data_IF_812931956587
#
_entry.id   IF_812931956587
#
_cell.length_a   1.000
_cell.length_b   1.000
_cell.length_c   1.000
_cell.angle_alpha   90.00
_cell.angle_beta   90.00
_cell.angle_gamma   90.00
#
_symmetry.space_group_name_H-M   'P 1'
#
loop_
_entity.id
_entity.type
_entity.pdbx_description
1 polymer ?
#
# COMPACT_ATOMS: atom_id res chain seq x y z
N UNK A 1 21.47 15.44 19.93
CA UNK A 1 21.30 16.58 18.85
C UNK A 1 21.55 15.15 17.35
N UNK A 2 22.43 14.65 17.64
CA UNK A 2 22.28 13.59 15.97
C UNK A 2 21.62 12.34 16.31
N UNK A 3 21.45 11.76 17.30
CA UNK A 3 19.54 11.14 17.78
C UNK A 3 18.59 11.30 16.85
N UNK A 4 18.19 12.59 17.22
CA UNK A 4 17.18 13.46 16.44
C UNK A 4 17.20 13.68 14.99
N UNK A 5 18.60 13.86 14.43
CA UNK A 5 18.87 13.81 12.88
C UNK A 5 18.67 12.55 12.22
N UNK A 6 19.32 11.36 12.77
CA UNK A 6 18.95 9.59 12.26
C UNK A 6 17.32 9.75 11.96
N UNK A 7 16.65 10.04 13.09
CA UNK A 7 15.06 9.55 12.96
C UNK A 7 14.36 10.28 11.78
N UNK A 8 14.51 11.41 11.41
CA UNK A 8 14.30 12.47 9.78
C UNK A 8 14.78 11.41 9.04
N UNK A 9 15.17 10.64 8.69
CA UNK A 9 15.67 9.28 7.47
C UNK A 9 15.22 8.57 7.32
N UNK A 10 14.68 8.31 8.73
CA UNK A 10 14.02 6.41 9.23
C UNK A 10 12.23 6.65 8.25
N UNK A 11 12.37 5.44 7.71
CA UNK A 11 11.14 5.18 6.75
C UNK A 11 9.73 4.19 7.84
N UNK A 12 9.29 4.64 8.76
CA UNK A 12 8.55 3.31 9.01
C UNK A 12 7.56 2.93 8.78
N UNK A 13 6.86 2.07 8.78
CA UNK A 13 5.79 1.12 8.33
C UNK A 13 5.23 0.55 9.71
N UNK A 14 3.95 0.69 10.46
CA UNK A 14 3.17 0.29 11.23
C UNK A 14 1.80 0.07 10.44
N UNK A 15 1.78 -1.47 11.04
CA UNK A 15 0.57 -1.87 10.83
C UNK A 15 -0.30 -2.88 11.78
N UNK A 16 -1.37 -2.29 12.01
CA UNK A 16 -2.10 -2.84 12.81
C UNK A 16 -3.19 -3.84 13.07
N UNK A 17 -3.37 -5.25 13.79
CA UNK A 17 -3.94 -6.33 13.15
C UNK A 17 -5.60 -5.77 13.24
N UNK A 18 -6.00 -4.75 13.66
CA UNK A 18 -7.43 -4.79 13.55
C UNK A 18 -8.58 -4.74 14.43
N UNK A 19 -9.84 -5.59 13.92
CA UNK A 19 -11.30 -6.05 14.55
C UNK A 19 -10.56 -7.26 16.25
N UNK A 20 -10.00 -7.94 14.74
CA UNK A 20 -9.60 -9.40 15.70
C UNK A 20 -8.17 -9.07 16.88
N UNK A 21 -7.57 -7.84 16.71
CA UNK A 21 -6.73 -7.99 17.40
C UNK A 21 -7.18 -7.10 18.99
N UNK A 22 -7.08 -7.98 19.98
CA UNK A 22 -7.65 -8.36 21.16
C UNK A 22 -6.66 -7.83 22.43
N UNK A 23 -5.31 -7.85 22.17
CA UNK A 23 -4.58 -7.56 23.06
C UNK A 23 -3.65 -6.30 22.34
N UNK A 24 -3.80 -5.19 21.34
CA UNK A 24 -3.49 -4.21 20.90
C UNK A 24 -4.35 -3.47 20.42
N UNK A 25 -4.86 -2.63 20.84
CA UNK A 25 -5.97 -1.51 19.98
C UNK A 25 -5.22 -0.87 18.80
N UNK A 26 -5.93 -0.99 17.77
CA UNK A 26 -5.26 -0.23 16.53
C UNK A 26 -4.84 0.86 16.64
N UNK A 27 -5.88 2.16 17.35
CA UNK A 27 -5.07 3.68 17.39
C UNK A 27 -3.68 3.47 18.18
N UNK A 28 -3.62 2.37 18.91
CA UNK A 28 -1.75 2.48 19.40
C UNK A 28 -1.33 2.41 18.67
N UNK A 29 -1.23 1.64 17.69
CA UNK A 29 0.06 1.72 17.03
C UNK A 29 0.15 2.83 15.55
N UNK A 30 -0.81 3.67 15.76
CA UNK A 30 -0.88 4.52 14.98
C UNK A 30 0.30 5.32 14.98
N UNK A 31 1.55 5.69 14.19
CA UNK A 31 2.49 6.78 14.11
C UNK A 31 2.19 7.90 14.78
N UNK A 32 2.21 8.82 14.95
CA UNK A 32 2.02 10.07 15.51
C UNK A 32 2.64 11.11 14.15
N UNK A 33 1.38 11.72 13.76
CA UNK A 33 1.60 12.48 12.42
C UNK A 33 2.29 13.85 12.94
N UNK A 34 3.95 13.74 12.83
CA UNK A 34 4.34 15.36 13.10
C UNK A 34 4.83 15.33 11.49
N UNK A 35 4.56 17.00 11.51
CA UNK A 35 4.85 17.34 10.15
C UNK A 35 6.09 17.10 9.70
N UNK A 36 7.40 17.11 10.51
CA UNK A 36 8.38 16.82 10.31
C UNK A 36 8.80 15.30 9.55
N UNK A 37 8.05 13.93 9.87
CA UNK A 37 7.76 12.99 9.53
C UNK A 37 7.37 12.89 8.25
N UNK A 38 7.79 12.80 7.30
CA UNK A 38 6.76 12.45 6.04
C UNK A 38 7.25 11.38 5.59
N UNK A 39 7.87 10.22 6.34
CA UNK A 39 8.14 8.81 5.83
C UNK A 39 7.49 7.88 6.79
N UNK A 40 6.92 8.48 7.67
CA UNK A 40 5.63 6.89 8.48
C UNK A 40 4.34 6.57 7.81
N UNK A 41 4.17 5.59 7.70
CA UNK A 41 3.14 4.95 7.45
C UNK A 41 2.29 4.18 8.25
N UNK A 42 1.03 4.19 8.64
CA UNK A 42 0.12 3.40 9.63
C UNK A 42 -0.88 3.04 9.06
N UNK A 43 -1.62 1.98 8.80
CA UNK A 43 -2.05 0.93 8.17
C UNK A 43 -3.07 -0.03 9.06
N UNK A 44 -3.95 -0.41 8.81
CA UNK A 44 -4.95 -1.62 9.88
C UNK A 44 -4.66 -2.67 8.50
N UNK A 45 -4.11 -4.06 9.06
CA UNK A 45 -4.54 -5.31 8.10
C UNK A 45 -5.31 -4.89 7.16
N UNK A 46 -6.36 -5.33 8.39
CA UNK A 46 -8.05 -5.41 7.06
C UNK A 46 -7.73 -4.64 5.70
N UNK A 47 -7.18 -3.38 5.87
CA UNK A 47 -7.23 -2.13 5.06
C UNK A 47 -6.51 -2.07 4.25
N UNK A 48 -5.34 -3.14 4.51
CA UNK A 48 -4.03 -3.36 3.39
C UNK A 48 -4.68 -4.00 2.04
N UNK A 49 -4.42 -3.70 0.93
CA UNK A 49 -4.94 -4.61 -0.27
C UNK A 49 -4.10 -5.58 -0.05
N UNK A 50 -5.23 -6.42 -0.85
CA UNK A 50 -4.77 -8.03 -0.73
C UNK A 50 -4.89 -8.63 0.46
N UNK A 51 -5.32 -7.85 1.81
CA UNK A 51 -5.06 -8.49 3.46
C UNK A 51 -6.37 -8.30 3.53
N UNK A 52 -7.17 -9.43 3.32
CA UNK A 52 -8.79 -9.40 3.68
C UNK A 52 -9.02 -9.83 5.45
N UNK A 53 -8.15 -10.38 6.10
CA UNK A 53 -7.96 -10.87 6.84
C UNK A 53 -7.83 -9.88 8.12
N UNK A 54 -8.21 -9.86 9.21
CA UNK A 54 -7.92 -8.91 10.27
C UNK A 54 -7.24 -10.12 11.34
N UNK A 55 -5.97 -9.59 11.76
CA UNK A 55 -5.12 -10.49 12.05
C UNK A 55 -5.54 -9.99 13.75
N UNK A 56 -5.39 -10.95 15.09
CA UNK A 56 -5.21 -10.84 16.46
C UNK A 56 -3.51 -10.87 16.13
N UNK A 57 -3.11 -10.59 17.60
CA UNK A 57 -1.56 -9.95 17.51
C UNK A 57 -0.44 -11.08 17.64
N UNK A 58 -0.82 -12.42 17.92
CA UNK A 58 -0.10 -13.47 18.04
C UNK A 58 -0.04 -13.93 16.63
N UNK A 59 -0.96 -13.69 15.77
CA UNK A 59 -0.87 -14.12 14.05
C UNK A 59 -0.54 -13.80 13.11
N UNK A 60 -0.28 -11.94 13.45
CA UNK A 60 -0.06 -11.02 12.76
C UNK A 60 1.19 -11.25 11.47
N UNK A 61 2.24 -11.61 12.26
CA UNK A 61 3.37 -11.81 11.56
C UNK A 61 3.58 -12.89 11.03
N UNK A 62 2.29 -14.22 11.00
CA UNK A 62 2.02 -15.16 10.38
C UNK A 62 1.59 -15.13 9.40
N UNK A 63 0.24 -14.20 9.18
CA UNK A 63 -0.59 -14.04 8.28
C UNK A 63 0.14 -13.95 6.66
N UNK A 64 -0.51 -14.82 6.14
CA UNK A 64 0.48 -15.32 4.64
C UNK A 64 0.20 -14.46 3.75
N UNK A 65 -1.37 -13.28 3.83
CA UNK A 65 -2.17 -12.03 3.40
C UNK A 65 -0.78 -11.11 3.40
N UNK A 66 -0.60 -10.50 4.37
CA UNK A 66 0.35 -9.65 4.78
C UNK A 66 1.59 -9.67 4.65
N UNK A 67 2.13 -11.34 4.71
CA UNK A 67 3.66 -11.41 4.74
C UNK A 67 3.90 -11.48 2.93
N UNK A 68 3.02 -12.00 1.97
CA UNK A 68 2.82 -11.28 0.30
C UNK A 68 3.14 -10.37 0.06
N UNK A 69 2.27 -8.73 1.10
CA UNK A 69 2.19 -7.62 0.22
C UNK A 69 3.74 -6.93 0.96
N UNK A 70 3.81 -7.31 2.47
CA UNK A 70 5.58 -6.99 2.05
C UNK A 70 6.54 -7.57 1.35
N UNK A 71 6.51 -8.74 1.26
CA UNK A 71 7.50 -9.40 0.80
C UNK A 71 7.66 -8.66 -0.86
N UNK A 72 6.89 -8.56 -1.57
CA UNK A 72 6.46 -7.50 -2.64
C UNK A 72 6.42 -6.29 -2.14
N UNK A 73 6.45 -5.61 -1.77
CA UNK A 73 7.43 -4.53 -0.66
C UNK A 73 8.49 -4.47 -0.96
N UNK A 74 8.81 -5.22 -0.34
CA UNK A 74 10.56 -5.59 -0.48
C UNK A 74 11.41 -5.66 -1.59
N UNK A 75 10.68 -6.48 -2.34
CA UNK A 75 11.22 -6.63 -3.42
C UNK A 75 11.12 -5.60 -4.81
N UNK A 76 10.30 -4.37 -4.45
CA UNK A 76 10.01 -3.21 -5.21
C UNK A 76 10.81 -2.40 -4.63
N UNK A 77 11.48 -2.25 -3.09
CA UNK A 77 12.25 -1.58 -2.48
C UNK A 77 13.81 -1.66 -3.05
N UNK A 78 14.18 -2.82 -3.49
CA UNK A 78 15.34 -3.02 -4.13
C UNK A 78 15.91 -2.23 -5.56
N UNK A 79 16.76 -1.19 -4.90
CA UNK A 79 17.38 -0.55 -6.46
C UNK A 79 18.37 -1.25 -7.21
N UNK A 80 17.84 -1.31 -8.54
CA UNK A 80 18.26 -2.03 -9.83
C UNK A 80 19.96 -1.71 -9.97
N UNK A 81 20.63 -0.70 -9.16
CA UNK A 81 21.55 -0.52 -9.98
C UNK A 81 22.53 -1.22 -8.46
N UNK A 82 21.77 -0.98 -7.21
CA UNK A 82 22.88 -1.18 -6.52
C UNK A 82 22.68 -2.37 -5.70
N UNK A 83 21.45 -3.26 -6.04
CA UNK A 83 20.83 -4.12 -5.58
C UNK A 83 20.71 -4.36 -4.20
N UNK A 84 20.76 -3.36 -3.21
CA UNK A 84 20.01 -2.76 -1.95
C UNK A 84 19.00 -2.55 -2.00
N UNK A 85 18.62 -2.01 -0.38
CA UNK A 85 17.30 -1.56 -0.37
C UNK A 85 17.60 0.25 -0.87
N UNK A 86 16.77 0.96 -1.57
CA UNK A 86 16.96 2.28 -1.32
C UNK A 86 17.22 3.32 -0.45
N UNK A 87 17.88 3.96 -0.83
CA UNK A 87 18.42 4.97 0.23
C UNK A 87 17.03 5.93 0.45
N UNK A 88 16.41 6.02 -0.68
CA UNK A 88 15.54 7.58 -0.91
C UNK A 88 14.46 7.41 -0.89
N UNK A 89 13.88 8.49 0.49
CA UNK A 89 12.57 8.04 1.42
C UNK A 89 11.45 8.19 0.90
N UNK A 90 11.77 9.13 -0.57
CA UNK A 90 10.62 9.35 -1.65
C UNK A 90 10.16 7.83 -2.19
N UNK A 91 11.10 7.18 -2.66
CA UNK A 91 11.18 5.92 -3.33
C UNK A 91 10.05 5.05 -2.45
N UNK A 92 11.02 4.79 -1.21
CA UNK A 92 10.60 4.38 0.23
C UNK A 92 8.89 4.13 -0.09
N UNK A 93 8.62 5.63 0.58
CA UNK A 93 7.14 5.92 0.40
C UNK A 93 6.30 5.98 -0.78
N UNK A 94 6.77 6.07 -1.46
CA UNK A 94 5.82 5.50 -3.04
C UNK A 94 5.49 4.01 -3.12
N UNK A 95 6.76 3.04 -3.07
CA UNK A 95 6.59 1.51 -3.19
C UNK A 95 5.30 1.16 -1.36
N UNK A 96 6.14 2.11 -0.70
CA UNK A 96 4.80 1.58 0.64
C UNK A 96 3.51 1.62 0.57
N UNK A 97 3.68 2.98 -0.08
CA UNK A 97 1.96 3.75 -0.17
C UNK A 97 0.84 2.90 -1.49
N UNK A 98 1.71 2.35 -2.53
CA UNK A 98 1.66 1.44 -3.40
C UNK A 98 1.19 0.00 -3.31
N UNK A 99 1.52 -0.68 -1.90
CA UNK A 99 1.54 -1.92 -2.06
C UNK A 99 0.08 -1.88 -0.53
N UNK A 100 0.33 -0.64 0.88
CA UNK A 100 -0.60 -0.64 1.67
C UNK A 100 -1.76 0.00 1.84
N UNK A 101 -1.74 0.63 0.25
CA UNK A 101 -2.82 1.63 0.54
C UNK A 101 -3.39 1.63 -1.23
N UNK A 102 -3.11 1.47 -2.17
CA UNK A 102 -4.01 1.80 -3.29
C UNK A 102 -3.81 0.52 -4.47
N UNK A 103 -3.08 -0.22 -4.01
CA UNK A 103 -2.46 -1.59 -4.96
C UNK A 103 -3.34 -1.60 -6.00
N UNK A 104 -3.53 -0.91 -7.32
CA UNK A 104 -4.15 -0.91 -8.56
C UNK A 104 -4.19 -2.29 -9.11
N UNK A 105 -3.49 -3.31 -8.69
CA UNK A 105 -3.33 -4.46 -9.55
C UNK A 105 -1.92 -4.03 -10.66
N UNK A 106 -1.53 -3.43 -10.89
CA UNK A 106 -0.40 -3.46 -11.15
C UNK A 106 1.00 -3.87 -10.46
N UNK A 107 2.20 -3.85 -11.66
CA UNK A 107 3.51 -3.89 -10.90
C UNK A 107 3.92 -2.40 -10.22
N UNK A 108 4.68 -1.79 -9.50
CA UNK A 108 5.44 -0.60 -9.15
C UNK A 108 5.80 -0.54 -9.96
N UNK A 109 5.23 0.72 -10.61
CA UNK A 109 6.32 1.79 -11.24
C UNK A 109 6.60 3.22 -11.24
N UNK A 110 7.78 3.55 -10.94
CA UNK A 110 8.17 4.85 -10.35
C UNK A 110 7.67 6.17 -11.14
N UNK A 111 7.46 5.57 -12.62
CA UNK A 111 6.91 7.08 -13.60
C UNK A 111 5.45 6.51 -13.08
N UNK A 112 4.96 7.48 -12.70
CA UNK A 112 2.67 7.53 -12.77
C UNK A 112 2.87 7.68 -14.33
N UNK A 113 2.59 6.33 -14.66
CA UNK A 113 1.78 6.38 -16.43
C UNK A 113 0.50 8.03 -15.88
N UNK A 114 1.41 9.46 -16.73
CA UNK A 114 0.59 10.45 -16.92
C UNK A 114 -0.87 9.86 -16.85
N UNK A 115 -1.79 11.23 -16.02
CA UNK A 115 -2.91 10.62 -16.24
C UNK A 115 -3.53 11.00 -17.88
N UNK A 116 -3.87 10.02 -18.72
CA UNK A 116 -4.00 10.40 -19.61
C UNK A 116 -5.43 11.11 -20.31
N UNK A 117 -5.31 12.59 -19.96
CA UNK A 117 -6.34 13.27 -20.12
C UNK A 117 -6.88 12.80 -21.63
N UNK A 118 -8.26 12.56 -21.58
CA UNK A 118 -8.83 11.85 -23.26
C UNK A 118 -8.65 13.48 -23.90
N UNK A 119 -7.58 13.78 -24.17
CA UNK A 119 -7.58 15.38 -25.02
C UNK A 119 -8.01 15.00 -26.66
N UNK A 120 -9.08 13.93 -27.17
CA UNK A 120 -10.15 14.05 -28.02
C UNK A 120 -11.52 14.34 -27.85
N UNK A 121 -11.89 14.87 -28.77
CA UNK A 121 -13.49 15.16 -28.48
C UNK A 121 -14.17 13.59 -28.24
N UNK A 122 -14.82 13.51 -27.03
CA UNK A 122 -15.87 12.50 -26.92
C UNK A 122 -16.75 11.95 -27.69
N UNK A 123 -16.72 10.99 -28.59
CA UNK A 123 -17.82 10.58 -29.43
C UNK A 123 -18.51 9.48 -28.85
N UNK A 124 -19.73 9.48 -28.48
CA UNK A 124 -20.69 8.34 -28.51
C UNK A 124 -20.54 6.83 -29.45
N UNK A 125 -20.08 6.56 -29.78
CA UNK A 125 -19.87 4.97 -30.48
C UNK A 125 -20.90 4.01 -29.62
N UNK A 126 -21.49 3.23 -30.35
CA UNK A 126 -22.48 2.35 -30.59
C UNK A 126 -22.08 1.37 -30.33
N UNK A 127 -21.55 0.63 -28.93
CA UNK A 127 -20.58 -0.61 -29.54
C UNK A 127 -21.61 -1.78 -29.33
N UNK A 128 -22.33 -2.61 -30.81
CA UNK A 128 -23.13 -3.63 -30.98
C UNK A 128 -22.13 -5.20 -30.17
N UNK A 129 -21.88 -5.00 -29.12
CA UNK A 129 -21.49 -6.32 -28.02
C UNK A 129 -22.29 -7.33 -28.23
N UNK A 130 -21.92 -8.63 -28.86
CA UNK A 130 -23.06 -9.90 -28.78
C UNK A 130 -22.91 -10.57 -27.42
N UNK A 131 -23.18 -9.44 -26.18
CA UNK A 131 -23.18 -9.89 -24.73
C UNK A 131 -24.39 -9.88 -24.17
N UNK A 132 -25.28 -11.41 -23.92
CA UNK A 132 -26.53 -11.32 -23.33
C UNK A 132 -25.94 -11.45 -21.60
N UNK A 133 -27.27 -11.02 -21.10
CA UNK A 133 -27.16 -10.82 -19.47
C UNK A 133 -28.67 -11.02 -19.45
N UNK A 134 -28.78 -12.37 -18.69
CA UNK A 134 -29.98 -12.53 -18.08
C UNK A 134 -29.79 -12.42 -16.61
N UNK A 135 -31.16 -11.49 -16.25
CA UNK A 135 -31.69 -11.33 -15.48
C UNK A 135 -33.09 -12.04 -15.09
N UNK A 136 -32.67 -13.23 -14.07
CA UNK A 136 -34.22 -13.40 -13.63
C UNK A 136 -34.36 -12.83 -12.33
N UNK A 137 -35.87 -12.36 -12.22
CA UNK A 137 -36.88 -11.89 -10.90
C UNK A 137 -37.27 -13.29 -10.54
N UNK A 138 -36.83 -13.22 -9.43
CA UNK A 138 -38.17 -14.34 -8.41
C UNK A 138 -39.75 -13.55 -8.21
#
# INVERSE_FOLDING_TARGET
IQKAQEIKNLTTLSVAGGFRDYQVRSGLAFLPSSSSQNCALSVVSSAVPRVWASTDHLSIVWCKELNLVTVRAFFDLIDDNTKQITENPQRKNLVLNHHFVRYPGKLFEERLESVTELTGASIWINIKTSKWSYKGYN
#
